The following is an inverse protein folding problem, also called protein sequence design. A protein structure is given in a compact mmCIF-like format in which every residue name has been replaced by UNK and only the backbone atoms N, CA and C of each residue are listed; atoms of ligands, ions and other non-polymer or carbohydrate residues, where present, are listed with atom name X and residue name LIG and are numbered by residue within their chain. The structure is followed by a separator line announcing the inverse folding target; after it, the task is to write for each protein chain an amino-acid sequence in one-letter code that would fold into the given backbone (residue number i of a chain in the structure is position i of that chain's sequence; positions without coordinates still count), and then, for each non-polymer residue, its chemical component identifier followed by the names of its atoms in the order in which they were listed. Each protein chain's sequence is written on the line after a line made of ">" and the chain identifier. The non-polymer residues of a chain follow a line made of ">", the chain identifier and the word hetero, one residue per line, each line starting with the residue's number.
data_IF_432627943094
#
_entry.id   IF_432627943094
#
_cell.length_a   1.000
_cell.length_b   1.000
_cell.length_c   1.000
_cell.angle_alpha   90.00
_cell.angle_beta   90.00
_cell.angle_gamma   90.00
#
_symmetry.space_group_name_H-M   'P 1'
#
loop_
_entity.id
_entity.type
_entity.pdbx_description
1 polymer ?
#
# COMPACT_ATOMS: atom_id res chain seq x y z
N UNK A 1 -19.87 -8.04 -10.64
CA UNK A 1 -20.38 -9.16 -9.67
C UNK A 1 -20.40 -8.75 -7.93
N UNK A 2 -22.08 -8.52 -7.65
CA UNK A 2 -22.19 -8.28 -6.58
C UNK A 2 -21.45 -9.26 -5.51
N UNK A 3 -21.52 -8.28 -4.39
CA UNK A 3 -21.16 -9.27 -2.97
C UNK A 3 -22.26 -9.04 -2.28
N UNK A 4 -22.01 -10.22 -1.06
CA UNK A 4 -23.21 -10.04 -0.51
C UNK A 4 -23.18 -9.10 0.78
N UNK A 5 -23.93 -9.10 1.41
CA UNK A 5 -24.28 -7.99 2.93
C UNK A 5 -23.41 -8.17 3.58
N UNK A 6 -23.04 -9.75 3.57
CA UNK A 6 -22.39 -10.10 5.12
C UNK A 6 -20.53 -9.35 3.92
N UNK A 7 -20.26 -9.75 3.45
CA UNK A 7 -19.29 -9.48 2.79
C UNK A 7 -18.66 -7.65 2.95
N UNK A 8 -19.75 -7.28 2.34
CA UNK A 8 -19.65 -5.65 2.75
C UNK A 8 -19.38 -5.03 3.77
N UNK A 9 -20.42 -5.40 4.84
CA UNK A 9 -20.29 -5.38 6.08
C UNK A 9 -18.48 -5.22 6.53
N UNK A 10 -18.31 -6.54 6.70
CA UNK A 10 -16.82 -6.90 6.64
C UNK A 10 -16.02 -5.85 5.93
N UNK A 11 -16.15 -5.61 5.19
CA UNK A 11 -15.02 -4.80 3.95
C UNK A 11 -13.67 -5.58 3.37
N UNK A 12 -13.96 -6.80 3.51
CA UNK A 12 -13.30 -7.84 3.15
C UNK A 12 -12.26 -7.32 1.80
N UNK A 13 -13.24 -7.03 0.70
CA UNK A 13 -12.70 -6.99 -0.51
C UNK A 13 -11.21 -6.24 -0.37
N UNK A 14 -10.51 -5.85 0.30
CA UNK A 14 -9.52 -4.51 0.39
C UNK A 14 -8.43 -5.37 1.45
N UNK A 15 -8.89 -6.07 1.94
CA UNK A 15 -8.07 -6.32 3.42
C UNK A 15 -6.68 -7.32 2.90
N UNK A 16 -6.71 -8.34 2.19
CA UNK A 16 -5.51 -8.91 1.97
C UNK A 16 -4.42 -8.21 1.70
N UNK A 17 -4.66 -7.23 0.74
CA UNK A 17 -3.85 -6.29 0.14
C UNK A 17 -3.43 -5.58 1.26
N UNK A 18 -4.00 -4.59 2.43
CA UNK A 18 -3.70 -3.80 3.22
C UNK A 18 -3.07 -4.44 4.46
N UNK A 19 -3.21 -5.79 4.27
CA UNK A 19 -2.59 -6.51 5.19
C UNK A 19 -1.02 -6.62 4.93
N UNK A 20 -1.16 -7.26 4.05
CA UNK A 20 0.44 -7.55 3.01
C UNK A 20 1.06 -5.71 2.97
N UNK A 21 0.48 -4.99 2.82
CA UNK A 21 1.51 -3.61 2.94
C UNK A 21 1.85 -3.25 4.31
N UNK A 22 0.71 -3.43 5.12
CA UNK A 22 1.10 -3.05 6.48
C UNK A 22 2.25 -3.87 6.81
N UNK A 23 2.21 -5.15 6.95
CA UNK A 23 3.35 -5.91 7.56
C UNK A 23 4.58 -6.28 6.99
N UNK A 24 4.54 -5.62 4.98
CA UNK A 24 5.79 -5.05 4.89
C UNK A 24 5.89 -4.24 5.62
N UNK A 25 5.67 -2.59 5.61
CA UNK A 25 6.51 -1.79 6.37
C UNK A 25 6.76 -2.02 8.24
N UNK A 26 5.88 -2.58 8.71
CA UNK A 26 5.95 -3.13 10.02
C UNK A 26 6.92 -4.02 9.86
N UNK A 27 7.59 -4.89 9.40
CA UNK A 27 8.43 -5.33 9.24
C UNK A 27 10.52 -4.85 8.75
N UNK A 28 9.55 -3.69 8.97
CA UNK A 28 10.95 -2.86 8.19
C UNK A 28 10.67 -1.01 8.60
N UNK A 29 10.23 -1.40 9.67
CA UNK A 29 10.12 0.06 10.58
C UNK A 29 11.39 0.98 10.57
N UNK A 30 12.26 0.93 10.53
CA UNK A 30 13.87 1.30 10.21
C UNK A 30 13.70 2.22 9.05
N UNK A 31 13.12 1.85 7.98
CA UNK A 31 12.94 2.32 6.73
C UNK A 31 11.95 2.86 5.79
N UNK A 32 12.07 3.57 4.86
CA UNK A 32 11.37 4.37 4.37
C UNK A 32 11.19 3.74 3.09
N UNK A 33 10.14 4.09 1.97
CA UNK A 33 9.84 3.08 1.01
C UNK A 33 9.41 3.68 -0.11
N UNK A 34 9.82 3.71 -1.62
CA UNK A 34 8.70 4.29 -2.43
C UNK A 34 8.02 3.44 -2.43
N UNK A 35 6.84 4.05 -3.52
CA UNK A 35 5.26 3.37 -3.85
C UNK A 35 6.09 1.97 -5.25
N UNK A 36 6.82 2.48 -5.59
CA UNK A 36 7.18 1.30 -6.67
C UNK A 36 8.26 0.00 -5.67
N UNK A 37 8.85 0.69 -4.70
CA UNK A 37 9.79 -0.23 -4.25
C UNK A 37 8.70 -1.30 -3.10
N UNK A 38 8.03 -0.91 -2.67
CA UNK A 38 6.93 -1.47 -1.97
C UNK A 38 5.91 -2.48 -2.86
N UNK A 39 5.35 -1.45 -4.69
CA UNK A 39 5.09 -2.85 -5.24
C UNK A 39 5.53 -3.89 -5.66
N UNK A 40 6.49 -3.96 -5.80
CA UNK A 40 7.62 -4.18 -6.24
C UNK A 40 7.85 -5.71 -5.62
N UNK A 41 7.97 -5.63 -4.28
CA UNK A 41 7.89 -6.51 -3.08
C UNK A 41 6.67 -7.09 -2.87
N UNK A 42 5.36 -6.66 -3.04
CA UNK A 42 3.88 -7.36 -3.06
C UNK A 42 3.68 -7.75 -4.41
N UNK A 43 4.44 -7.19 -5.61
CA UNK A 43 3.85 -8.20 -7.03
C UNK A 43 5.39 -9.00 -7.41
N UNK A 44 5.99 -9.35 -6.48
CA UNK A 44 7.58 -9.60 -6.84
C UNK A 44 7.78 -11.14 -8.05
N UNK A 45 6.64 -11.62 -7.44
CA UNK A 45 6.34 -12.84 -8.75
C UNK A 45 5.94 -12.52 -10.11
N UNK A 46 4.86 -11.31 -10.48
CA UNK A 46 4.24 -11.43 -11.25
C UNK A 46 4.70 -9.59 -12.08
N UNK A 47 4.18 -9.27 -13.06
CA UNK A 47 3.98 -7.73 -13.25
C UNK A 47 2.19 -7.50 -12.65
N UNK A 48 2.24 -6.23 -11.98
CA UNK A 48 1.50 -5.32 -11.62
C UNK A 48 0.39 -4.89 -12.98
N UNK A 49 -0.58 -5.77 -12.96
CA UNK A 49 -1.94 -5.32 -13.96
C UNK A 49 -2.72 -3.93 -13.84
N UNK A 50 -2.91 -2.92 -14.65
CA UNK A 50 -3.72 -1.65 -13.85
C UNK A 50 -4.19 -1.27 -13.07
N UNK A 51 -5.09 -2.76 -13.11
CA UNK A 51 -6.25 -2.85 -11.94
C UNK A 51 -5.53 -3.00 -10.66
N UNK A 52 -4.18 -3.35 -10.86
CA UNK A 52 -4.03 -3.63 -9.17
C UNK A 52 -3.01 -2.36 -8.61
N UNK A 53 -2.24 -1.63 -9.77
CA UNK A 53 -1.96 -0.45 -9.38
C UNK A 53 -3.10 0.40 -8.90
N UNK A 54 -4.33 0.74 -9.33
CA UNK A 54 -5.29 1.18 -8.89
C UNK A 54 -5.71 1.26 -7.28
N UNK A 55 -5.71 -0.60 -7.19
CA UNK A 55 -6.08 -1.47 -5.80
C UNK A 55 -5.22 -1.13 -4.78
N UNK A 56 -3.50 -0.88 -5.39
CA UNK A 56 -2.44 -0.61 -4.09
C UNK A 56 -2.54 1.09 -4.19
N UNK A 57 -3.01 1.69 -4.77
CA UNK A 57 -3.39 3.16 -4.64
C UNK A 57 -3.86 3.50 -3.61
N UNK A 58 -5.18 2.53 -3.86
CA UNK A 58 -6.43 2.92 -2.30
C UNK A 58 -6.03 2.23 -1.15
N UNK A 59 -4.85 1.10 -1.24
CA UNK A 59 -4.86 0.46 0.23
C UNK A 59 -3.98 1.58 0.79
N UNK A 60 -3.03 1.92 -0.21
CA UNK A 60 -2.43 2.68 0.33
C UNK A 60 -2.57 4.39 1.12
N UNK A 61 -3.36 4.64 0.44
CA UNK A 61 -4.22 5.76 0.84
C UNK A 61 -4.97 5.63 2.13
N UNK A 62 -5.97 4.45 2.08
CA UNK A 62 -6.37 4.17 3.57
C UNK A 62 -5.40 3.64 4.65
N UNK A 63 -4.37 3.33 4.56
CA UNK A 63 -3.50 3.02 5.54
C UNK A 63 -2.74 4.66 5.85
N UNK A 64 -2.79 5.51 5.06
CA UNK A 64 -2.55 6.62 5.29
C UNK A 64 -3.44 7.63 6.17
N UNK A 65 -4.65 7.22 5.78
CA UNK A 65 -5.94 7.88 6.65
C UNK A 65 -6.38 7.49 7.87
N UNK A 66 -5.90 6.22 7.97
CA UNK A 66 -5.90 5.50 8.86
C UNK A 66 -5.04 5.74 10.33
N UNK A 67 -4.16 6.86 9.53
CA UNK A 67 -2.88 6.69 10.59
C UNK A 67 -2.25 5.60 10.72
N UNK A 68 -2.08 4.18 10.29
CA UNK A 68 -1.18 3.54 9.97
C UNK A 68 0.29 3.31 9.32
N UNK A 69 -0.11 4.40 8.53
CA UNK A 69 1.80 4.90 7.90
C UNK A 69 1.74 6.30 8.00
N UNK A 70 3.18 6.82 7.51
CA UNK A 70 2.97 8.40 7.30
C UNK A 70 3.95 7.90 6.10
N UNK A 71 3.36 9.03 5.37
CA UNK A 71 4.73 9.65 4.13
C UNK A 71 4.78 11.17 4.05
N UNK A 72 6.01 11.25 3.62
CA UNK A 72 7.07 12.37 3.54
C UNK A 72 7.50 12.82 2.22
N UNK A 73 7.74 13.20 1.78
CA UNK A 73 7.89 14.04 0.17
C UNK A 73 9.42 14.41 0.45
N UNK A 74 10.34 13.36 -0.48
CA UNK A 74 11.76 13.33 -0.07
C UNK A 74 12.36 14.04 -1.63
N UNK A 75 12.99 14.68 -1.30
CA UNK A 75 13.94 15.89 -2.67
C UNK A 75 15.20 14.85 -3.29
N UNK A 76 15.13 14.05 -4.10
CA UNK A 76 16.07 13.39 -4.32
C UNK A 76 17.13 13.71 -5.68
N UNK A 77 18.03 13.10 -6.08
CA UNK A 77 18.83 13.74 -7.14
C UNK A 77 18.09 13.63 -8.34
N UNK A 78 16.96 12.67 -8.61
CA UNK A 78 16.07 12.58 -10.08
C UNK A 78 14.44 13.57 -9.00
N UNK A 79 14.88 14.45 -8.55
CA UNK A 79 13.34 14.97 -8.25
C UNK A 79 12.69 14.25 -7.00
N UNK A 80 11.72 14.90 -6.60
CA UNK A 80 11.13 15.04 -5.65
C UNK A 80 10.33 13.45 -5.61
N UNK A 81 10.46 12.85 -4.59
CA UNK A 81 9.84 11.33 -4.11
C UNK A 81 8.80 11.04 -3.24
N UNK A 82 7.44 10.20 -3.06
CA UNK A 82 6.82 9.93 -2.03
C UNK A 82 7.78 8.63 -1.28
N UNK A 83 7.71 9.19 0.05
CA UNK A 83 8.44 7.71 0.82
C UNK A 83 7.15 7.86 1.94
N UNK A 84 7.88 5.85 1.83
CA UNK A 84 6.30 5.22 3.32
C UNK A 84 6.73 5.01 4.01
N UNK A 85 6.46 4.84 5.20
CA UNK A 85 6.56 4.36 6.70
C UNK A 85 6.15 3.54 7.21
N UNK A 86 6.12 2.95 8.08
CA UNK A 86 5.45 2.22 9.32
C UNK A 86 5.14 3.65 10.41
N UNK A 87 4.21 3.74 10.80
CA UNK A 87 4.30 4.66 12.04
C UNK A 87 4.60 4.56 13.46
#
# INVERSE_FOLDING_TARGET
>A
MPISKDDFAKGRTEDALIVKIQRFLDSNKDKAFTEEEIMRHIYSEHIAWPGDTIAFNSAMLILAYAGKIELRYINTSVGIKTYFMAK
#
